data_IF_064714242583
#
_entry.id   IF_064714242583
#
_cell.length_a   1.000
_cell.length_b   1.000
_cell.length_c   1.000
_cell.angle_alpha   90.00
_cell.angle_beta   90.00
_cell.angle_gamma   90.00
#
_symmetry.space_group_name_H-M   'P 1'
#
loop_
_entity.id
_entity.type
_entity.pdbx_description
1 polymer ?
#
# COMPACT_ATOMS: atom_id res chain seq x y z
N UNK A 1 -7.19 17.09 -13.30
CA UNK A 1 -8.18 16.24 -12.60
C UNK A 1 -6.44 15.10 -12.10
N UNK A 2 -5.88 15.15 -10.76
CA UNK A 2 -5.18 14.18 -10.79
C UNK A 2 -5.78 12.96 -10.29
N UNK A 3 -5.52 11.42 -10.80
CA UNK A 3 -5.80 10.20 -10.69
C UNK A 3 -5.74 10.34 -9.08
N UNK A 4 -4.57 11.47 -8.09
CA UNK A 4 -4.89 10.81 -6.46
C UNK A 4 -5.78 11.27 -5.90
N UNK A 5 -6.79 12.90 -6.59
CA UNK A 5 -7.89 13.78 -6.31
C UNK A 5 -9.06 12.32 -5.87
N UNK A 6 -8.82 12.09 -7.14
CA UNK A 6 -10.20 10.83 -7.28
C UNK A 6 -10.12 10.08 -6.22
N UNK A 7 -8.74 8.88 -5.84
CA UNK A 7 -8.55 8.43 -4.88
C UNK A 7 -8.67 8.65 -3.61
N UNK A 8 -8.26 9.65 -3.35
CA UNK A 8 -8.61 10.22 -1.95
C UNK A 8 -10.18 10.47 -1.73
N UNK A 9 -10.71 10.68 -2.73
CA UNK A 9 -12.36 10.97 -2.86
C UNK A 9 -13.03 9.72 -2.82
N UNK A 10 -12.46 8.30 -3.46
CA UNK A 10 -12.88 7.32 -2.96
C UNK A 10 -12.50 6.69 -1.44
N UNK A 11 -11.76 6.68 -1.41
CA UNK A 11 -11.09 6.46 0.21
C UNK A 11 -12.15 7.07 1.18
N UNK A 12 -12.31 8.62 0.74
CA UNK A 12 -13.42 9.40 1.67
C UNK A 12 -14.90 8.97 1.56
N UNK A 13 -15.47 8.26 0.00
CA UNK A 13 -16.39 7.72 0.11
C UNK A 13 -16.67 6.51 0.55
N UNK A 14 -15.17 5.62 1.15
CA UNK A 14 -15.55 4.48 1.66
C UNK A 14 -15.85 4.78 2.83
N UNK A 15 -15.04 5.74 3.47
CA UNK A 15 -14.93 6.13 5.26
C UNK A 15 -16.69 6.13 4.95
N UNK A 16 -17.28 7.19 4.55
CA UNK A 16 -19.12 7.82 4.56
C UNK A 16 -19.85 6.17 4.46
N UNK A 17 -19.38 5.07 3.44
CA UNK A 17 -20.18 4.11 3.48
C UNK A 17 -19.92 3.20 4.77
N UNK A 18 -19.43 3.38 5.44
CA UNK A 18 -19.38 2.46 6.93
C UNK A 18 -20.04 3.16 7.59
N UNK A 19 -20.03 4.82 7.68
CA UNK A 19 -20.92 4.81 8.73
C UNK A 19 -22.21 5.53 8.61
N UNK A 20 -23.07 4.64 7.19
CA UNK A 20 -24.03 5.00 6.95
C UNK A 20 -24.75 2.94 7.72
N UNK A 21 -23.76 1.75 7.79
CA UNK A 21 -24.00 0.78 8.19
C UNK A 21 -24.35 0.23 9.96
N UNK A 22 -24.28 1.60 10.64
CA UNK A 22 -24.05 1.29 12.10
C UNK A 22 -25.57 2.29 12.65
N UNK A 23 -26.93 1.41 12.08
CA UNK A 23 -27.86 1.44 12.92
C UNK A 23 -29.09 0.71 12.42
N UNK A 24 -29.54 -0.27 13.57
CA UNK A 24 -30.94 -1.09 12.83
C UNK A 24 -30.87 -2.51 13.14
N UNK A 25 -31.75 -2.47 14.39
CA UNK A 25 -31.99 -4.15 15.23
C UNK A 25 -32.72 -5.03 14.45
N UNK A 26 -32.47 -6.61 14.34
CA UNK A 26 -33.16 -7.58 13.31
C UNK A 26 -34.76 -7.39 12.99
N UNK A 27 -35.00 -7.89 12.64
CA UNK A 27 -36.31 -8.60 12.10
C UNK A 27 -36.00 -10.12 11.07
N UNK A 28 -36.09 -11.48 11.23
CA UNK A 28 -35.82 -12.65 10.25
C UNK A 28 -37.16 -12.68 9.88
N UNK A 29 -36.99 -13.33 8.53
CA UNK A 29 -37.57 -14.47 7.85
C UNK A 29 -37.58 -14.21 6.17
N UNK A 30 -37.81 -15.08 5.02
CA UNK A 30 -37.10 -16.54 4.80
C UNK A 30 -36.74 -16.17 3.09
N UNK A 31 -35.41 -17.08 2.76
CA UNK A 31 -35.04 -17.55 1.87
C UNK A 31 -35.73 -18.42 0.41
N UNK A 32 -35.77 -17.38 -0.83
CA UNK A 32 -36.29 -17.95 -1.62
C UNK A 32 -34.83 -18.25 -2.50
N UNK A 33 -34.59 -19.58 -3.21
CA UNK A 33 -33.89 -20.21 -3.69
C UNK A 33 -33.63 -19.13 -5.54
N UNK A 34 -32.39 -19.66 -6.13
CA UNK A 34 -32.49 -19.18 -7.59
C UNK A 34 -33.04 -20.22 -8.41
N UNK A 35 -33.25 -19.93 -9.48
CA UNK A 35 -33.65 -21.07 -10.87
C UNK A 35 -32.45 -21.51 -11.39
N UNK A 36 -32.64 -22.73 -11.46
CA UNK A 36 -31.49 -23.88 -12.36
C UNK A 36 -32.49 -23.66 -13.74
N UNK A 37 -31.26 -24.02 -14.62
CA UNK A 37 -31.22 -24.54 -16.20
C UNK A 37 -29.84 -24.04 -16.24
N UNK A 38 -28.87 -24.45 -17.44
CA UNK A 38 -29.00 -25.91 -18.56
C UNK A 38 -27.83 -26.31 -18.35
N UNK A 39 -28.37 -27.94 -18.20
CA UNK A 39 -27.23 -29.01 -18.44
C UNK A 39 -26.53 -28.91 -20.15
N UNK A 40 -25.51 -29.33 -20.11
CA UNK A 40 -25.09 -30.50 -21.27
C UNK A 40 -23.48 -30.70 -21.29
N UNK A 41 -23.71 -31.99 -21.26
CA UNK A 41 -22.75 -33.15 -21.09
C UNK A 41 -22.13 -32.69 -22.39
N UNK A 42 -20.38 -33.15 -22.52
CA UNK A 42 -20.19 -34.68 -22.53
C UNK A 42 -18.57 -34.94 -22.63
N UNK A 43 -18.21 -36.27 -22.46
CA UNK A 43 -17.09 -36.47 -22.24
C UNK A 43 -15.67 -36.71 -23.63
N UNK A 44 -14.62 -36.81 -23.13
CA UNK A 44 -13.76 -37.64 -23.67
C UNK A 44 -12.20 -36.60 -24.44
N UNK A 45 -11.26 -36.32 -24.28
CA UNK A 45 -9.91 -37.23 -24.38
C UNK A 45 -8.45 -37.23 -23.58
N UNK A 46 -8.22 -38.09 -23.81
CA UNK A 46 -6.95 -38.31 -23.01
C UNK A 46 -5.50 -38.16 -23.62
N UNK A 47 -4.73 -37.24 -22.64
CA UNK A 47 -3.07 -37.51 -23.24
C UNK A 47 -2.60 -37.16 -24.62
N UNK A 48 -1.49 -36.14 -24.06
CA UNK A 48 0.23 -36.86 -23.79
C UNK A 48 1.23 -35.55 -23.49
N UNK A 49 2.14 -35.81 -23.29
CA UNK A 49 3.51 -35.05 -22.66
C UNK A 49 3.79 -33.92 -23.79
N UNK A 50 4.36 -33.44 -23.57
CA UNK A 50 6.15 -32.87 -24.02
C UNK A 50 6.27 -31.22 -23.55
N UNK A 51 7.08 -30.86 -23.06
CA UNK A 51 8.07 -29.56 -22.56
C UNK A 51 8.52 -28.65 -23.84
N UNK A 52 8.37 -27.49 -23.86
CA UNK A 52 9.48 -26.60 -24.43
C UNK A 52 9.30 -25.11 -23.98
N UNK A 53 10.14 -24.54 -23.81
CA UNK A 53 9.99 -23.07 -23.83
C UNK A 53 9.23 -22.45 -24.73
N UNK A 54 8.59 -21.39 -24.30
CA UNK A 54 8.84 -19.84 -25.39
C UNK A 54 7.95 -18.71 -24.51
N UNK A 55 8.76 -17.62 -24.08
CA UNK A 55 9.00 -16.34 -23.62
C UNK A 55 8.01 -15.72 -25.01
N UNK A 56 7.07 -14.67 -24.36
CA UNK A 56 5.94 -14.32 -25.19
C UNK A 56 5.20 -13.28 -23.68
N UNK A 57 6.12 -12.57 -23.63
CA UNK A 57 6.05 -11.12 -22.98
C UNK A 57 5.77 -10.11 -24.13
N UNK A 58 4.22 -10.06 -25.06
CA UNK A 58 3.82 -9.18 -26.15
C UNK A 58 3.97 -7.84 -25.97
N UNK A 59 5.39 -6.98 -25.64
CA UNK A 59 5.41 -5.60 -25.58
C UNK A 59 4.54 -4.66 -27.12
N UNK A 60 3.62 -4.23 -26.51
CA UNK A 60 2.94 -3.58 -27.67
C UNK A 60 3.85 -2.14 -28.33
N UNK A 61 4.35 -2.01 -29.12
CA UNK A 61 5.08 -0.69 -29.70
C UNK A 61 3.71 0.05 -30.21
N UNK A 62 3.77 0.99 -29.61
CA UNK A 62 2.83 2.08 -30.50
C UNK A 62 3.82 3.49 -30.70
N UNK A 63 3.95 3.32 -32.23
CA UNK A 63 5.05 4.23 -33.08
C UNK A 63 3.87 5.80 -32.73
N UNK A 64 4.36 6.98 -32.22
CA UNK A 64 3.03 8.53 -32.68
C UNK A 64 3.71 8.83 -33.68
N UNK A 65 3.47 8.87 -34.69
CA UNK A 65 3.79 9.90 -36.12
C UNK A 65 3.73 10.81 -35.85
N UNK A 66 4.60 11.73 -35.22
CA UNK A 66 4.25 13.12 -35.00
C UNK A 66 6.15 13.91 -34.17
N UNK A 67 6.85 14.48 -35.44
CA UNK A 67 8.17 14.91 -35.13
C UNK A 67 8.60 15.36 -33.94
N UNK A 68 9.38 14.64 -33.22
CA UNK A 68 10.47 15.12 -32.23
C UNK A 68 10.61 13.99 -31.65
N UNK A 69 12.05 13.73 -31.80
CA UNK A 69 12.71 12.68 -30.94
C UNK A 69 13.13 13.01 -29.81
N UNK A 70 12.23 12.53 -28.59
CA UNK A 70 13.13 13.07 -26.95
C UNK A 70 12.77 11.62 -26.52
N UNK A 71 14.55 10.72 -26.62
CA UNK A 71 14.47 9.33 -25.68
C UNK A 71 13.99 9.60 -24.27
N UNK A 72 13.07 8.98 -23.50
CA UNK A 72 12.72 9.18 -22.34
C UNK A 72 12.79 7.41 -22.23
N UNK A 73 14.21 6.77 -22.09
CA UNK A 73 14.60 5.79 -21.65
C UNK A 73 13.67 5.51 -19.93
N UNK A 74 12.75 4.70 -19.72
CA UNK A 74 12.25 4.41 -18.80
C UNK A 74 13.33 3.19 -18.72
N UNK A 75 13.83 3.23 -17.74
CA UNK A 75 14.93 2.56 -16.95
C UNK A 75 13.44 2.11 -15.87
N UNK A 76 12.33 0.82 -15.85
CA UNK A 76 11.96 0.55 -15.07
C UNK A 76 13.09 -0.59 -14.06
N UNK A 77 13.26 -0.02 -13.25
CA UNK A 77 14.22 -0.44 -12.20
C UNK A 77 13.72 -1.80 -11.73
N UNK A 78 13.90 -2.92 -12.43
CA UNK A 78 13.37 -4.34 -11.71
C UNK A 78 13.67 -4.18 -10.57
N UNK A 79 12.32 -4.55 -9.35
CA UNK A 79 12.47 -4.42 -8.45
C UNK A 79 13.07 -5.93 -8.36
N UNK A 80 13.93 -6.24 -7.66
CA UNK A 80 14.70 -7.76 -6.94
C UNK A 80 13.96 -8.01 -6.40
N UNK A 81 13.21 -9.18 -6.89
CA UNK A 81 12.02 -9.73 -6.16
C UNK A 81 12.58 -11.33 -5.39
N UNK A 82 12.88 -10.34 -4.23
CA UNK A 82 13.17 -11.24 -2.64
C UNK A 82 11.83 -11.67 -2.37
N UNK A 83 11.49 -12.68 -2.60
CA UNK A 83 10.67 -13.61 -1.81
C UNK A 83 11.06 -13.44 -0.40
N UNK A 84 10.28 -12.66 0.13
CA UNK A 84 11.39 -12.80 1.91
C UNK A 84 10.23 -13.51 2.22
N UNK A 85 9.89 -14.93 2.78
CA UNK A 85 9.60 -16.00 3.24
C UNK A 85 10.08 -16.12 4.57
N UNK A 86 11.03 -15.91 4.98
CA UNK A 86 12.06 -15.93 6.36
C UNK A 86 12.11 -15.04 7.09
N UNK A 87 12.14 -13.78 6.91
CA UNK A 87 12.40 -12.40 7.71
C UNK A 87 10.89 -11.84 8.54
N UNK A 88 10.92 -11.35 9.82
CA UNK A 88 9.57 -11.49 10.81
C UNK A 88 8.64 -10.56 9.88
N UNK A 89 7.70 -11.31 10.86
CA UNK A 89 5.96 -10.82 10.35
C UNK A 89 5.68 -8.90 10.94
N UNK A 90 5.40 -8.08 9.99
CA UNK A 90 4.94 -7.20 10.40
C UNK A 90 4.13 -6.64 11.18
N UNK A 91 4.22 -6.15 12.04
CA UNK A 91 3.07 -5.57 13.60
C UNK A 91 3.04 -4.04 12.64
N UNK A 92 1.26 -3.79 13.06
CA UNK A 92 0.92 -3.02 13.32
C UNK A 92 1.50 -1.87 14.45
N UNK A 93 1.90 -0.74 14.49
CA UNK A 93 2.36 0.02 15.44
C UNK A 93 1.04 0.90 15.87
N UNK A 94 0.39 0.71 17.26
CA UNK A 94 -0.43 1.53 17.42
C UNK A 94 0.03 3.05 17.71
N UNK A 95 -0.89 4.30 17.27
CA UNK A 95 -0.87 5.30 18.40
C UNK A 95 -0.53 5.43 19.61
N UNK A 96 0.44 6.36 20.08
CA UNK A 96 1.19 6.19 21.69
C UNK A 96 1.73 5.41 21.98
N UNK A 97 1.86 4.05 21.60
CA UNK A 97 2.74 3.16 21.38
C UNK A 97 4.32 3.67 21.22
N UNK A 98 5.53 3.68 22.15
CA UNK A 98 6.73 3.94 21.78
C UNK A 98 7.42 3.00 21.66
N UNK A 99 8.05 3.42 20.45
CA UNK A 99 8.93 2.25 20.29
C UNK A 99 10.45 2.59 19.59
N UNK A 100 11.68 2.20 19.69
CA UNK A 100 13.20 2.98 19.37
C UNK A 100 13.09 1.97 17.94
N UNK A 101 13.38 2.77 16.38
CA UNK A 101 13.83 1.78 15.49
C UNK A 101 14.46 2.91 15.37
N UNK A 102 16.03 1.71 14.80
CA UNK A 102 17.17 2.08 14.77
C UNK A 102 18.26 3.60 15.49
N UNK A 103 17.76 3.87 16.56
CA UNK A 103 17.92 4.46 17.48
C UNK A 103 17.09 5.88 17.53
N UNK A 104 15.84 5.97 17.07
CA UNK A 104 14.92 6.69 16.73
C UNK A 104 13.72 6.73 17.29
N UNK A 105 13.82 7.36 18.71
CA UNK A 105 11.89 7.65 18.98
C UNK A 105 10.47 7.53 18.11
N UNK A 106 9.65 6.78 18.11
CA UNK A 106 9.10 6.91 17.72
C UNK A 106 7.94 6.61 18.62
N UNK A 107 6.79 7.62 18.60
CA UNK A 107 5.59 7.95 19.25
C UNK A 107 3.62 7.91 18.90
N UNK A 108 4.34 8.56 17.39
CA UNK A 108 2.84 8.93 16.91
C UNK A 108 2.26 7.92 16.03
N UNK A 109 2.61 6.65 16.14
CA UNK A 109 2.63 4.88 15.49
C UNK A 109 2.02 4.99 14.15
N UNK A 110 0.76 4.34 13.84
CA UNK A 110 0.21 4.22 12.54
C UNK A 110 1.18 3.78 11.31
N UNK A 111 1.82 2.95 11.64
CA UNK A 111 2.72 2.05 10.25
C UNK A 111 3.20 0.69 10.82
N UNK A 112 3.59 0.27 9.91
CA UNK A 112 3.97 -1.15 10.12
C UNK A 112 5.36 -1.18 9.77
N UNK A 113 5.92 -2.33 11.03
CA UNK A 113 7.05 -2.61 11.48
C UNK A 113 7.77 -3.81 11.08
N UNK A 114 8.41 -4.56 10.43
CA UNK A 114 9.03 -5.66 10.37
C UNK A 114 9.49 -5.94 8.95
N UNK A 115 10.01 -7.33 8.36
CA UNK A 115 10.52 -7.61 7.21
C UNK A 115 9.40 -8.31 6.20
N UNK A 116 8.68 -8.93 6.26
CA UNK A 116 7.53 -9.14 5.43
C UNK A 116 6.15 -8.59 6.07
N UNK A 117 5.28 -8.57 4.59
CA UNK A 117 3.75 -8.61 5.92
C UNK A 117 3.51 -9.73 5.78
N UNK A 118 2.10 -10.05 6.28
CA UNK A 118 1.02 -11.48 5.74
C UNK A 118 0.63 -11.47 4.57
N UNK A 119 0.57 -12.15 3.97
CA UNK A 119 0.30 -12.68 2.14
C UNK A 119 -1.16 -11.30 2.52
N UNK A 120 -1.91 -10.72 1.89
CA UNK A 120 -3.26 -10.78 1.41
C UNK A 120 -4.02 -12.03 0.81
N UNK A 121 -4.84 -12.23 1.34
CA UNK A 121 -5.55 -13.75 0.75
C UNK A 121 -5.14 -13.61 -0.59
N UNK A 122 -5.60 -14.45 -1.48
CA UNK A 122 -5.40 -15.10 -2.64
C UNK A 122 -6.37 -14.39 -3.78
N UNK A 123 -7.13 -13.44 -3.26
CA UNK A 123 -7.92 -12.65 -3.75
C UNK A 123 -7.88 -11.10 -4.13
N UNK A 124 -6.69 -10.92 -4.20
CA UNK A 124 -5.84 -9.42 -3.71
C UNK A 124 -5.10 -9.19 -5.45
N UNK A 125 -6.09 -8.99 -6.92
CA UNK A 125 -5.81 -9.31 -7.72
C UNK A 125 -5.44 -7.63 -8.47
N UNK A 126 -4.82 -6.77 -7.37
CA UNK A 126 -4.36 -5.49 -7.42
C UNK A 126 -2.75 -5.39 -6.98
N UNK A 127 -2.33 -4.08 -6.71
CA UNK A 127 -1.38 -3.21 -6.39
C UNK A 127 -0.47 -3.88 -5.13
N UNK A 128 -1.47 -4.39 -4.39
CA UNK A 128 -0.96 -5.63 -3.01
C UNK A 128 -0.85 -6.92 -3.48
N UNK A 129 -0.23 -7.04 -4.47
CA UNK A 129 0.63 -8.53 -4.37
C UNK A 129 1.63 -8.93 -3.84
N UNK A 130 1.73 -9.74 -3.02
CA UNK A 130 1.72 -10.22 -1.18
C UNK A 130 3.52 -9.77 -1.32
N UNK A 131 4.40 -9.16 -1.90
CA UNK A 131 5.66 -9.66 -1.40
C UNK A 131 6.33 -7.90 -1.13
N UNK A 132 5.96 -6.97 -1.65
CA UNK A 132 6.66 -5.92 -1.31
C UNK A 132 5.85 -4.54 -0.51
N UNK A 133 5.45 -4.35 0.32
CA UNK A 133 4.36 -3.19 1.26
C UNK A 133 5.07 -1.98 0.88
N UNK A 134 4.91 -0.89 0.03
CA UNK A 134 5.91 0.29 0.33
C UNK A 134 6.33 1.01 1.51
N UNK A 135 5.34 1.07 2.18
CA UNK A 135 4.89 1.42 3.73
C UNK A 135 5.86 0.58 4.84
N UNK A 136 6.33 -0.66 4.40
CA UNK A 136 6.94 -1.33 5.61
C UNK A 136 8.25 -1.04 6.00
N UNK A 137 8.54 -0.29 7.18
CA UNK A 137 9.64 -0.28 8.23
C UNK A 137 10.22 -1.33 7.91
N UNK A 138 11.47 -1.79 7.74
CA UNK A 138 12.38 -3.13 8.10
C UNK A 138 13.62 -2.22 8.73
N UNK A 139 13.76 -2.66 9.47
CA UNK A 139 14.39 -1.66 11.19
C UNK A 139 16.16 -2.47 10.18
N UNK A 140 16.27 -3.46 9.68
CA UNK A 140 16.94 -4.66 9.37
C UNK A 140 17.88 -4.16 8.06
N UNK A 141 17.45 -3.27 7.20
CA UNK A 141 17.97 -2.36 6.35
C UNK A 141 18.75 -1.09 7.05
N UNK A 142 20.25 -0.75 6.51
CA UNK A 142 20.84 0.63 6.67
C UNK A 142 19.90 1.91 6.47
N UNK A 143 20.13 2.46 7.76
CA UNK A 143 19.72 3.72 8.63
C UNK A 143 20.49 4.32 9.51
N UNK A 144 20.13 5.77 8.64
CA UNK A 144 21.58 6.67 9.24
C UNK A 144 21.15 8.04 9.61
N UNK A 145 21.02 8.31 10.94
CA UNK A 145 20.00 9.42 11.74
C UNK A 145 20.46 10.44 10.66
N UNK A 146 19.49 11.03 9.98
CA UNK A 146 18.83 12.37 8.96
C UNK A 146 18.48 12.96 9.15
N UNK A 147 17.84 14.35 9.56
CA UNK A 147 16.92 15.28 9.64
C UNK A 147 15.71 15.41 8.74
N UNK A 148 14.81 15.29 8.56
CA UNK A 148 13.46 14.88 7.65
C UNK A 148 13.40 15.80 6.76
N UNK A 149 14.47 16.81 6.47
CA UNK A 149 13.93 17.54 5.69
C UNK A 149 15.17 17.01 4.47
N UNK A 150 15.92 16.38 4.76
CA UNK A 150 16.80 15.66 3.65
C UNK A 150 15.77 14.74 2.79
N UNK A 151 15.99 15.24 1.15
CA UNK A 151 15.75 14.40 0.59
C UNK A 151 16.90 13.66 -0.52
N UNK A 152 16.89 12.99 -1.40
CA UNK A 152 17.46 12.37 -2.03
C UNK A 152 16.99 11.79 -3.90
N UNK A 153 17.82 11.65 -4.80
CA UNK A 153 17.05 10.45 -6.10
C UNK A 153 15.91 9.13 -5.53
N UNK A 154 16.49 8.38 -4.54
CA UNK A 154 15.61 7.66 -3.89
C UNK A 154 14.35 7.57 -3.26
N UNK A 155 14.26 9.37 -3.32
CA UNK A 155 12.73 9.47 -2.90
C UNK A 155 12.13 9.38 -4.24
N UNK A 156 11.70 8.53 -5.35
CA UNK A 156 11.07 8.55 -6.67
C UNK A 156 10.17 9.05 -6.66
N UNK A 157 8.93 9.18 -7.80
CA UNK A 157 7.60 9.64 -8.03
C UNK A 157 6.86 8.38 -7.36
N UNK A 158 7.05 7.05 -6.96
CA UNK A 158 6.09 5.72 -6.43
C UNK A 158 7.11 5.55 -5.03
N UNK A 159 7.40 6.16 -3.88
CA UNK A 159 8.60 5.79 -3.13
C UNK A 159 7.94 4.67 -2.30
N UNK A 160 8.93 3.69 -1.94
CA UNK A 160 9.05 2.73 -0.82
C UNK A 160 10.27 2.70 0.27
N UNK A 161 9.50 2.11 1.57
CA UNK A 161 10.48 2.53 2.37
C UNK A 161 11.95 1.71 2.13
N UNK A 162 11.77 0.44 1.19
CA UNK A 162 12.72 -0.71 0.80
C UNK A 162 14.15 0.46 -0.21
N UNK A 163 13.23 0.98 -1.15
CA UNK A 163 14.14 1.32 -1.67
C UNK A 163 14.54 2.56 -1.48
N UNK A 164 14.24 3.31 -0.33
CA UNK A 164 15.37 4.44 0.10
C UNK A 164 16.50 4.26 0.23
N UNK A 165 17.60 5.55 0.07
CA UNK A 165 18.92 5.41 0.61
C UNK A 165 19.26 5.11 2.28
N UNK A 166 19.67 4.89 3.14
CA UNK A 166 20.35 5.11 4.11
C UNK A 166 19.94 5.84 4.79
N UNK A 167 20.10 7.07 4.22
CA UNK A 167 20.15 8.65 4.97
C UNK A 167 18.63 9.04 4.78
N UNK A 168 17.86 8.73 3.54
CA UNK A 168 15.91 9.18 3.34
C UNK A 168 15.68 7.89 4.06
N UNK A 169 16.28 6.89 4.37
CA UNK A 169 15.48 5.90 5.42
C UNK A 169 15.60 6.93 6.91
N UNK A 170 16.67 7.06 7.27
CA UNK A 170 16.84 8.54 8.51
C UNK A 170 15.90 9.47 8.52
N UNK A 171 15.58 10.16 7.69
CA UNK A 171 14.96 10.90 6.85
C UNK A 171 13.27 10.90 7.39
N UNK A 172 12.98 9.87 6.90
CA UNK A 172 11.86 9.17 6.88
C UNK A 172 11.23 9.22 8.25
N UNK A 173 12.27 8.13 8.92
CA UNK A 173 11.88 7.92 10.63
C UNK A 173 12.17 8.96 11.63
N UNK A 174 12.83 10.18 10.84
CA UNK A 174 12.96 11.30 11.84
C UNK A 174 11.52 12.08 11.14
N UNK A 175 11.03 12.23 10.58
CA UNK A 175 10.01 12.22 9.72
C UNK A 175 8.34 11.77 11.02
N UNK A 176 8.75 10.26 10.61
CA UNK A 176 8.04 9.48 11.73
C UNK A 176 7.87 10.01 12.97
N UNK A 177 8.62 10.35 13.49
CA UNK A 177 9.16 10.77 14.99
C UNK A 177 8.72 12.36 15.09
N UNK A 178 8.52 12.79 14.58
CA UNK A 178 7.76 14.09 14.94
C UNK A 178 6.40 14.49 14.83
N UNK A 179 5.58 15.58 15.04
CA UNK A 179 4.07 15.29 14.78
C UNK A 179 3.69 15.63 13.69
N UNK A 180 4.49 15.78 12.21
CA UNK A 180 3.83 15.28 11.27
C UNK A 180 2.91 16.34 10.58
N UNK A 181 3.59 17.27 10.98
CA UNK A 181 2.82 18.63 10.52
C UNK A 181 3.53 19.52 9.78
N UNK A 182 4.51 19.31 9.44
CA UNK A 182 5.46 20.66 8.59
C UNK A 182 5.22 20.22 7.24
N UNK A 183 5.15 21.08 6.56
CA UNK A 183 4.76 21.10 5.40
C UNK A 183 5.81 20.82 4.34
N UNK A 184 7.10 21.78 4.74
CA UNK A 184 8.20 21.92 4.14
C UNK A 184 9.14 20.51 4.07
N UNK A 185 8.60 19.31 4.34
CA UNK A 185 9.32 17.85 4.49
C UNK A 185 8.47 17.33 2.76
N UNK A 186 9.77 16.53 2.50
CA UNK A 186 9.54 16.18 1.19
C UNK A 186 8.28 15.07 1.09
N UNK A 187 7.45 15.15 0.17
CA UNK A 187 5.93 14.96 0.09
C UNK A 187 6.20 13.18 -0.20
N UNK A 188 7.25 12.54 -0.51
CA UNK A 188 7.59 11.50 -0.86
C UNK A 188 7.06 10.24 0.38
N UNK A 189 7.74 11.24 1.68
CA UNK A 189 7.66 10.70 3.04
C UNK A 189 6.23 10.70 3.80
N UNK A 190 5.72 11.20 2.91
CA UNK A 190 4.02 11.30 3.27
C UNK A 190 3.26 10.38 2.72
N UNK A 191 3.35 9.86 1.54
CA UNK A 191 3.01 9.07 0.42
C UNK A 191 3.47 7.75 1.02
N UNK A 192 4.32 7.56 1.44
CA UNK A 192 5.13 6.06 2.14
C UNK A 192 4.11 5.44 3.11
N UNK A 193 3.52 6.54 4.18
CA UNK A 193 2.82 7.06 5.05
C UNK A 193 1.44 6.39 4.89
N UNK A 194 0.99 7.03 4.06
CA UNK A 194 0.05 6.91 3.11
C UNK A 194 -0.97 5.80 2.54
N UNK A 195 0.88 4.99 2.38
CA UNK A 195 0.25 3.61 1.80
C UNK A 195 -0.31 2.61 3.22
N UNK A 196 0.44 2.59 4.27
CA UNK A 196 0.70 1.73 5.39
C UNK A 196 -0.82 2.48 5.88
N UNK A 197 -1.23 3.43 6.10
CA UNK A 197 -2.78 3.73 6.53
C UNK A 197 -3.46 3.57 5.85
N UNK A 198 -3.86 3.58 4.17
CA UNK A 198 -4.46 2.50 3.64
C UNK A 198 -4.70 1.41 3.40
N UNK A 199 -3.16 0.41 3.15
CA UNK A 199 -2.94 -0.96 3.81
C UNK A 199 -3.94 -1.57 4.34
N UNK A 200 -4.18 -0.74 5.76
CA UNK A 200 -4.79 -1.24 7.16
C UNK A 200 -6.30 -0.19 6.48
N UNK A 201 -6.59 0.11 6.46
CA UNK A 201 -7.88 0.49 5.99
C UNK A 201 -8.87 -0.02 5.31
N UNK A 202 -8.25 -0.98 4.15
CA UNK A 202 -8.98 -1.43 3.17
C UNK A 202 -8.50 -2.42 2.86
N UNK A 203 -7.45 -3.27 3.33
CA UNK A 203 -6.42 -4.69 2.72
C UNK A 203 -7.22 -5.36 4.55
N UNK A 204 -6.23 -4.58 5.54
CA UNK A 204 -6.40 -5.31 6.95
C UNK A 204 -7.99 -5.41 7.46
N UNK A 205 -8.74 -4.34 6.95
CA UNK A 205 -10.12 -4.72 7.63
C UNK A 205 -11.40 -5.46 6.85
N UNK A 206 -10.71 -6.11 5.57
CA UNK A 206 -11.39 -7.34 5.41
C UNK A 206 -11.66 -8.35 5.70
N UNK A 207 -11.01 -8.81 6.52
CA UNK A 207 -11.10 -9.86 7.66
C UNK A 207 -11.08 -9.37 9.14
N UNK A 208 -12.38 -8.47 9.04
CA UNK A 208 -12.71 -7.97 10.03
C UNK A 208 -11.74 -7.44 11.50
N UNK A 209 -10.56 -7.39 11.72
CA UNK A 209 -9.33 -7.65 11.90
C UNK A 209 -9.32 -6.12 12.30
N UNK A 210 -9.93 -4.58 12.45
CA UNK A 210 -9.93 -3.83 13.09
C UNK A 210 -11.05 -3.22 13.76
N UNK A 211 -10.62 -2.53 15.07
CA UNK A 211 -11.82 -2.00 15.97
C UNK A 211 -12.60 -0.86 14.94
N UNK A 212 -13.75 -0.49 15.47
CA UNK A 212 -14.07 0.78 15.12
C UNK A 212 -13.02 1.96 15.63
N UNK A 213 -12.71 1.91 17.00
CA UNK A 213 -11.94 2.84 17.50
C UNK A 213 -10.69 3.26 16.87
N UNK A 214 -10.43 1.68 15.95
CA UNK A 214 -8.65 2.02 14.78
C UNK A 214 -9.08 2.31 14.20
N UNK A 215 -10.53 2.04 13.13
CA UNK A 215 -11.10 2.76 11.90
C UNK A 215 -10.80 4.38 12.10
N UNK A 216 -11.68 4.60 13.20
CA UNK A 216 -11.89 6.16 13.60
C UNK A 216 -10.25 6.58 13.90
N UNK A 217 -9.75 6.02 14.50
CA UNK A 217 -8.12 6.67 14.69
C UNK A 217 -7.45 6.67 13.20
N UNK A 218 -7.62 6.25 12.21
CA UNK A 218 -6.91 6.56 10.84
C UNK A 218 -7.69 7.19 10.39
N UNK A 219 -9.23 7.10 9.94
CA UNK A 219 -9.72 8.58 9.41
C UNK A 219 -9.39 9.63 10.41
N UNK A 220 -9.35 9.81 11.42
CA UNK A 220 -8.49 10.92 12.22
C UNK A 220 -7.49 11.65 11.60
N UNK A 221 -6.60 10.65 11.54
CA UNK A 221 -4.99 10.89 11.01
C UNK A 221 -5.03 11.64 9.61
N UNK A 222 -5.80 10.88 8.46
CA UNK A 222 -6.26 11.32 7.24
C UNK A 222 -6.71 12.50 7.35
N UNK A 223 -7.65 12.81 7.83
CA UNK A 223 -8.15 14.03 7.90
C UNK A 223 -7.19 15.08 8.33
N UNK A 224 -6.75 14.64 9.60
CA UNK A 224 -5.46 15.53 9.56
C UNK A 224 -4.05 16.10 8.89
N UNK A 225 -4.28 15.19 7.73
CA UNK A 225 -2.44 15.00 6.66
C UNK A 225 -3.35 15.75 5.62
N UNK A 226 -4.57 15.47 5.46
CA UNK A 226 -5.25 16.56 4.37
C UNK A 226 -5.38 17.66 4.98
N UNK A 227 -5.43 18.02 6.03
CA UNK A 227 -5.43 19.23 5.96
C UNK A 227 -4.63 20.09 6.50
N UNK A 228 -3.18 19.41 6.70
CA UNK A 228 -1.90 19.96 6.91
C UNK A 228 -0.96 20.00 5.33
N UNK A 229 -1.52 19.34 4.22
CA UNK A 229 -1.09 19.12 2.89
C UNK A 229 -2.06 19.34 1.99
N UNK A 230 -3.13 20.59 2.24
CA UNK A 230 -4.04 20.54 1.73
C UNK A 230 -3.64 20.59 0.07
N UNK A 231 -2.40 21.74 -0.34
CA UNK A 231 -2.23 22.10 -1.74
C UNK A 231 -1.58 20.63 -2.41
N UNK A 232 -1.11 19.31 -1.66
CA UNK A 232 0.17 18.75 -2.50
C UNK A 232 -0.81 17.24 -2.47
N UNK A 233 -2.16 17.28 -1.49
CA UNK A 233 -2.97 15.78 -1.64
C UNK A 233 -4.60 16.13 -2.05
#
# INVERSE_FOLDING_TARGET
MDIYSSYLFDLYSFFKKKKTKSAGSYTSAPVKAPPKEWLANNKKNQSVMQNEDSKDDNLATFTLSGGRNVEYSITATQSQNFSKTTGALARWIFPGEMITVSGIEVTGGHFYLGQRMKPAGHNSGGYYDGNNEASLVDDTLKIYPTPYIYEDSSLGYWPSFSSLSPEARGAYLSWLASDRCDTSCPIGYVFIYLYGLERRALVDSRDNNISDDEFYSLFKEICRLRSVFNENL
#
